data_IF_764199937657
#
_entry.id   IF_764199937657
#
_cell.length_a   1.000
_cell.length_b   1.000
_cell.length_c   1.000
_cell.angle_alpha   90.00
_cell.angle_beta   90.00
_cell.angle_gamma   90.00
#
_symmetry.space_group_name_H-M   'P 1'
#
loop_
_entity.id
_entity.type
_entity.pdbx_description
1 polymer ?
#
# COMPACT_ATOMS: atom_id res chain seq x y z
N UNK A 1 -9.28 1.88 0.64
CA UNK A 1 -9.07 0.69 1.39
C UNK A 1 -7.45 0.61 0.72
N UNK A 2 -6.66 0.20 1.82
CA UNK A 2 -4.90 -0.24 2.09
C UNK A 2 -4.89 -1.09 2.91
N UNK A 3 -4.62 -0.84 4.11
CA UNK A 3 -4.49 -1.68 5.18
C UNK A 3 -5.22 -2.33 6.21
N UNK A 4 -6.44 -2.13 5.83
CA UNK A 4 -7.73 -1.76 6.28
C UNK A 4 -8.97 -1.26 5.66
N UNK A 5 -10.02 -2.04 5.48
CA UNK A 5 -11.38 -2.06 4.85
C UNK A 5 -11.92 -0.49 5.64
N UNK A 6 -11.29 1.07 5.34
CA UNK A 6 -11.22 1.79 5.73
C UNK A 6 -12.74 2.73 5.31
N UNK A 7 -12.95 2.57 4.25
CA UNK A 7 -14.20 2.45 3.84
C UNK A 7 -15.40 1.71 4.45
N UNK A 8 -15.96 0.81 4.52
CA UNK A 8 -16.41 0.17 5.77
C UNK A 8 -17.03 0.63 7.24
N UNK A 9 -15.58 1.25 7.45
CA UNK A 9 -15.68 1.25 8.89
C UNK A 9 -16.18 3.04 9.30
N UNK A 10 -15.85 3.93 7.99
CA UNK A 10 -16.23 5.10 7.99
C UNK A 10 -17.86 4.93 7.91
N UNK A 11 -17.98 3.93 7.00
CA UNK A 11 -19.50 4.14 6.35
C UNK A 11 -20.42 3.57 8.00
N UNK A 12 -19.55 3.52 8.52
CA UNK A 12 -20.47 3.09 9.96
C UNK A 12 -20.38 3.71 11.39
N UNK A 13 -19.40 4.89 11.28
CA UNK A 13 -18.79 5.63 12.21
C UNK A 13 -18.80 5.12 13.60
N UNK A 14 -18.24 6.27 14.61
CA UNK A 14 -17.32 5.30 15.52
C UNK A 14 -18.46 4.88 16.49
N UNK A 15 -19.67 5.63 16.76
CA UNK A 15 -21.06 5.18 17.25
C UNK A 15 -21.13 3.67 17.20
N UNK A 16 -21.05 3.05 15.72
CA UNK A 16 -21.05 1.69 15.40
C UNK A 16 -20.04 0.61 15.80
N UNK A 17 -19.40 0.59 16.96
CA UNK A 17 -18.03 0.09 16.97
C UNK A 17 -18.67 -0.94 18.17
N UNK A 18 -19.05 -2.36 17.57
CA UNK A 18 -19.22 -3.53 18.37
C UNK A 18 -17.67 -4.10 18.91
N UNK A 19 -18.16 -4.62 20.59
CA UNK A 19 -17.06 -5.42 20.76
C UNK A 19 -16.45 -6.33 20.08
N UNK A 20 -16.97 -7.68 18.84
CA UNK A 20 -16.78 -8.22 18.39
C UNK A 20 -15.77 -7.44 16.92
N UNK A 21 -16.11 -5.85 16.78
CA UNK A 21 -15.56 -5.73 15.52
C UNK A 21 -13.98 -5.07 15.64
N UNK A 22 -13.95 -4.52 16.99
CA UNK A 22 -12.91 -4.50 17.70
C UNK A 22 -12.01 -5.59 17.75
N UNK A 23 -12.29 -6.87 18.30
CA UNK A 23 -11.52 -7.97 18.23
C UNK A 23 -10.93 -8.39 16.72
N UNK A 24 -11.88 -8.06 15.70
CA UNK A 24 -11.64 -8.72 14.17
C UNK A 24 -10.30 -7.78 13.81
N UNK A 25 -10.88 -6.23 14.16
CA UNK A 25 -9.54 -5.13 14.19
C UNK A 25 -8.53 -5.45 14.58
N UNK A 26 -7.94 -6.12 15.69
CA UNK A 26 -7.13 -6.49 16.51
C UNK A 26 -6.61 -7.74 16.29
N UNK A 27 -7.04 -8.48 15.22
CA UNK A 27 -6.51 -9.52 14.63
C UNK A 27 -6.07 -9.41 13.47
N UNK A 28 -6.70 -8.25 13.40
CA UNK A 28 -6.31 -7.64 11.89
C UNK A 28 -5.24 -6.89 11.49
N UNK A 29 -5.07 -6.15 12.37
CA UNK A 29 -3.89 -5.26 12.88
C UNK A 29 -2.56 -6.66 12.95
N UNK A 30 -2.77 -7.36 13.98
CA UNK A 30 -1.41 -8.32 14.42
C UNK A 30 -1.29 -9.26 12.99
N UNK A 31 -2.32 -9.13 11.85
CA UNK A 31 -1.89 -9.87 10.54
C UNK A 31 -1.18 -8.96 9.68
N UNK A 32 -1.26 -7.74 9.87
CA UNK A 32 -0.82 -6.57 9.08
C UNK A 32 0.21 -6.20 9.43
N UNK A 33 0.74 -6.22 10.70
CA UNK A 33 1.85 -5.86 11.86
C UNK A 33 3.05 -7.15 11.37
N UNK A 34 2.90 -8.41 11.25
CA UNK A 34 3.46 -9.20 10.50
C UNK A 34 3.89 -8.78 9.45
N UNK A 35 3.06 -9.09 8.60
CA UNK A 35 3.14 -8.93 6.77
C UNK A 35 4.70 -7.78 7.08
N UNK A 36 3.86 -6.64 7.30
CA UNK A 36 5.31 -5.55 7.35
C UNK A 36 6.26 -5.91 7.62
N UNK A 37 6.56 -6.16 8.67
CA UNK A 37 7.64 -6.71 9.19
C UNK A 37 8.41 -7.83 8.18
N UNK A 38 7.66 -9.13 7.92
CA UNK A 38 8.34 -9.84 7.29
C UNK A 38 8.70 -9.00 5.84
N UNK A 39 8.11 -8.20 5.23
CA UNK A 39 8.47 -7.95 4.22
C UNK A 39 9.45 -6.92 4.50
N UNK A 40 9.60 -6.01 5.27
CA UNK A 40 11.04 -5.02 5.57
C UNK A 40 12.16 -6.13 5.98
N UNK A 41 11.79 -7.11 6.16
CA UNK A 41 13.00 -8.28 6.99
C UNK A 41 13.56 -8.91 4.89
N UNK A 42 12.56 -9.15 4.46
CA UNK A 42 13.14 -9.41 3.19
C UNK A 42 13.61 -8.50 2.08
N UNK A 43 13.56 -7.03 2.28
CA UNK A 43 13.65 -6.45 1.22
C UNK A 43 13.16 -4.88 1.62
N UNK A 44 12.96 -3.89 0.37
CA UNK A 44 12.74 -2.81 0.47
C UNK A 44 10.72 -2.97 0.63
N UNK A 45 10.08 -2.39 1.19
CA UNK A 45 8.94 -2.24 1.42
C UNK A 45 8.65 -0.89 0.79
N UNK A 46 7.33 -0.60 -0.27
CA UNK A 46 6.93 0.70 -0.66
C UNK A 46 5.11 0.81 -0.07
N UNK A 47 4.23 1.09 0.28
CA UNK A 47 3.34 1.37 0.05
C UNK A 47 2.51 2.56 -0.46
N UNK A 48 1.68 1.87 -1.70
CA UNK A 48 1.23 2.76 -2.96
C UNK A 48 -0.01 2.81 -2.79
N UNK A 49 -0.27 3.94 -2.31
CA UNK A 49 -2.00 3.60 -2.30
C UNK A 49 -2.92 5.26 -3.28
N UNK A 50 -4.15 4.75 -3.54
CA UNK A 50 -5.11 6.52 -4.37
C UNK A 50 -5.62 7.33 -3.14
N UNK A 51 -5.33 6.66 -2.09
CA UNK A 51 -5.89 7.64 -0.91
C UNK A 51 -4.69 9.12 -1.16
N UNK A 52 -5.21 10.03 -0.34
CA UNK A 52 -4.92 10.97 0.07
C UNK A 52 -3.22 10.90 0.72
N UNK A 53 -2.67 11.95 0.60
CA UNK A 53 -1.07 11.92 1.40
C UNK A 53 -1.40 11.90 2.75
N UNK A 54 -1.08 10.87 3.68
CA UNK A 54 -1.12 10.95 5.21
C UNK A 54 -2.38 10.19 5.52
N UNK A 55 -3.24 9.83 4.37
CA UNK A 55 -4.31 8.93 4.73
C UNK A 55 -4.13 7.55 5.50
N UNK A 56 -3.14 6.66 5.14
CA UNK A 56 -2.41 5.52 5.66
C UNK A 56 -2.29 5.61 7.44
N UNK A 57 -1.01 6.66 7.30
CA UNK A 57 -0.87 6.95 8.67
C UNK A 57 -2.03 7.48 9.87
N UNK A 58 -3.08 8.29 9.20
CA UNK A 58 -4.41 8.98 9.80
C UNK A 58 -5.36 7.76 10.14
N UNK A 59 -5.46 6.67 8.95
CA UNK A 59 -6.13 5.53 9.51
C UNK A 59 -5.70 4.64 10.04
N UNK A 60 -4.52 4.35 10.25
CA UNK A 60 -3.94 3.24 11.43
C UNK A 60 -3.88 4.07 13.05
N UNK A 61 -3.43 5.21 12.89
CA UNK A 61 -4.07 5.67 14.35
C UNK A 61 -5.68 5.74 15.22
N UNK A 62 -6.26 5.72 13.67
CA UNK A 62 -7.43 5.91 14.47
C UNK A 62 -8.10 4.65 14.67
N UNK A 63 -7.43 3.74 13.89
CA UNK A 63 -8.29 1.84 13.68
C UNK A 63 -6.75 0.73 14.02
N UNK A 64 -5.90 0.96 13.78
CA UNK A 64 -4.84 0.39 14.17
C UNK A 64 -3.44 0.74 14.79
N UNK A 65 -3.46 1.54 15.83
CA UNK A 65 -2.80 2.91 16.56
C UNK A 65 -1.14 2.15 16.87
N UNK A 66 -1.48 0.70 17.07
CA UNK A 66 0.13 -0.16 17.09
C UNK A 66 0.64 -0.06 15.69
N UNK A 67 0.23 0.22 14.97
CA UNK A 67 0.91 -0.15 13.53
C UNK A 67 2.19 1.17 13.43
N UNK A 68 1.28 2.34 14.10
CA UNK A 68 2.10 4.23 13.75
C UNK A 68 3.64 3.57 13.79
N UNK A 69 4.26 3.14 15.00
CA UNK A 69 6.20 2.65 14.99
C UNK A 69 6.91 2.52 13.74
N UNK A 70 5.54 1.02 13.54
CA UNK A 70 6.24 0.03 11.88
C UNK A 70 6.05 1.51 10.87
N UNK A 71 5.32 1.91 10.26
CA UNK A 71 4.67 2.48 9.44
C UNK A 71 5.41 3.75 9.24
N UNK A 72 5.99 4.44 10.38
CA UNK A 72 6.81 5.29 10.57
C UNK A 72 8.62 4.98 9.63
N UNK A 73 8.74 3.77 9.55
CA UNK A 73 10.13 3.02 8.81
C UNK A 73 9.53 2.82 7.30
N UNK A 74 8.18 3.11 7.07
CA UNK A 74 7.83 2.18 5.54
C UNK A 74 7.73 3.63 4.84
N UNK A 75 7.75 3.90 3.47
CA UNK A 75 8.05 4.31 2.58
C UNK A 75 6.58 4.32 1.76
N UNK A 76 5.28 5.44 2.11
CA UNK A 76 4.21 5.50 2.07
C UNK A 76 4.28 6.53 0.74
N UNK A 77 3.48 6.09 -0.14
CA UNK A 77 2.95 6.81 -1.15
C UNK A 77 2.11 7.13 -1.72
N UNK A 78 1.09 8.19 -1.69
CA UNK A 78 -0.11 8.32 -2.60
C UNK A 78 0.35 8.85 -3.78
N UNK A 79 -0.54 8.39 -4.60
CA UNK A 79 -0.48 7.72 -5.77
C UNK A 79 -1.45 9.23 -6.45
N UNK A 80 -2.36 9.69 -6.30
CA UNK A 80 -3.30 10.77 -6.25
C UNK A 80 -2.88 11.84 -5.83
N UNK A 81 -2.27 11.65 -4.54
CA UNK A 81 -1.21 13.54 -4.38
C UNK A 81 -0.34 14.13 -5.31
N UNK A 82 0.26 13.01 -5.84
CA UNK A 82 1.39 13.17 -6.63
C UNK A 82 0.81 13.40 -8.16
N UNK A 83 -0.17 12.56 -8.45
CA UNK A 83 -0.39 12.82 -10.22
C UNK A 83 -1.85 12.87 -10.41
N UNK A 84 -2.70 13.11 -9.67
CA UNK A 84 -4.10 13.72 -9.71
C UNK A 84 -4.08 15.40 -10.75
N UNK A 85 -3.11 16.27 -10.63
CA UNK A 85 -3.25 17.37 -11.14
C UNK A 85 -2.27 16.79 -12.91
N UNK A 86 -2.09 15.74 -13.01
CA UNK A 86 -1.41 15.54 -14.19
C UNK A 86 -2.37 14.57 -14.98
N UNK A 87 -3.38 13.71 -14.18
CA UNK A 87 -4.35 12.70 -14.96
C UNK A 87 -5.83 12.58 -14.31
N UNK A 88 -6.40 13.85 -14.17
CA UNK A 88 -7.35 14.47 -14.08
C UNK A 88 -9.03 12.90 -13.97
N UNK A 89 -8.86 12.14 -12.66
CA UNK A 89 -10.08 11.47 -12.59
C UNK A 89 -9.24 9.98 -13.06
N UNK A 90 -8.23 9.75 -13.45
CA UNK A 90 -7.74 8.52 -13.61
C UNK A 90 -6.76 8.30 -13.18
N UNK A 91 -7.55 7.45 -11.81
CA UNK A 91 -6.60 6.77 -10.76
C UNK A 91 -6.09 5.41 -11.07
N UNK A 92 -6.13 4.69 -12.38
CA UNK A 92 -5.05 3.95 -12.74
C UNK A 92 -3.60 4.71 -13.11
N UNK A 93 -3.72 5.82 -13.63
CA UNK A 93 -2.81 6.54 -14.21
C UNK A 93 -1.92 7.10 -13.14
N UNK A 94 -2.49 7.58 -11.77
CA UNK A 94 -1.41 8.10 -11.07
C UNK A 94 -0.87 6.43 -10.52
N UNK A 95 -1.60 5.39 -10.33
CA UNK A 95 -1.24 4.40 -9.57
C UNK A 95 0.05 3.96 -10.48
N UNK A 96 -0.26 3.55 -11.62
CA UNK A 96 0.90 3.66 -12.96
C UNK A 96 2.09 4.08 -13.12
N UNK A 97 2.25 5.51 -12.45
CA UNK A 97 3.43 6.59 -12.74
C UNK A 97 3.63 6.48 -11.31
N UNK A 98 2.80 6.70 -9.90
CA UNK A 98 3.58 5.89 -8.80
C UNK A 98 4.70 4.65 -8.72
N UNK A 99 4.01 3.64 -9.34
CA UNK A 99 5.11 2.46 -9.64
C UNK A 99 6.40 2.69 -10.56
N UNK A 100 6.20 3.78 -11.52
CA UNK A 100 7.56 4.05 -11.99
C UNK A 100 7.92 5.00 -10.84
N UNK A 101 7.95 5.66 -10.47
CA UNK A 101 8.13 6.70 -10.15
C UNK A 101 9.49 5.74 -8.40
N UNK A 102 8.80 4.80 -8.28
CA UNK A 102 9.49 3.72 -6.97
C UNK A 102 11.03 3.13 -8.27
N UNK A 103 11.06 2.96 -8.90
CA UNK A 103 11.63 2.43 -10.01
C UNK A 103 13.23 3.31 -9.82
N UNK A 104 12.58 4.84 -9.89
CA UNK A 104 13.92 5.85 -9.59
C UNK A 104 14.91 6.01 -8.75
N UNK A 105 13.90 4.90 -7.60
CA UNK A 105 14.76 4.96 -6.04
C UNK A 105 15.49 3.57 -6.05
N UNK A 106 15.09 2.66 -7.07
CA UNK A 106 15.69 1.72 -6.90
C UNK A 106 16.82 1.82 -7.77
N UNK A 107 17.81 1.29 -7.23
CA UNK A 107 19.67 1.07 -8.03
C UNK A 107 19.41 0.03 -9.20
N UNK A 108 19.52 0.13 -10.00
CA UNK A 108 19.01 -0.50 -11.38
C UNK A 108 19.93 -1.91 -11.30
N UNK A 109 21.23 -1.96 -10.37
CA UNK A 109 22.08 -2.61 -10.55
C UNK A 109 21.78 -4.42 -9.59
N UNK A 110 20.57 -4.77 -9.01
CA UNK A 110 20.41 -5.64 -8.01
C UNK A 110 18.93 -6.20 -7.84
N UNK A 111 18.04 -5.85 -8.64
CA UNK A 111 16.23 -6.52 -8.11
C UNK A 111 16.49 -7.84 -8.87
N UNK A 112 16.47 -8.62 -8.07
CA UNK A 112 15.91 -10.35 -8.75
C UNK A 112 13.88 -10.48 -8.74
N UNK A 113 13.54 -9.77 -7.83
CA UNK A 113 12.41 -9.91 -7.65
C UNK A 113 11.46 -9.00 -7.04
N UNK A 114 10.19 -8.86 -8.06
CA UNK A 114 8.93 -7.47 -7.38
C UNK A 114 7.65 -8.78 -6.93
N UNK A 115 7.46 -8.38 -6.14
CA UNK A 115 6.45 -8.47 -5.01
C UNK A 115 5.53 -7.77 -5.17
N UNK A 116 3.78 -7.58 -5.60
CA UNK A 116 3.07 -6.38 -5.46
C UNK A 116 1.82 -7.48 -5.03
N UNK A 117 1.26 -7.13 -3.67
CA UNK A 117 0.24 -7.30 -2.81
C UNK A 117 -1.16 -6.47 -3.37
N UNK A 118 -2.46 -6.51 -3.65
CA UNK A 118 -2.97 -5.71 -4.04
C UNK A 118 -4.74 -6.48 -4.81
N UNK A 119 -5.71 -5.66 -4.14
CA UNK A 119 -6.78 -6.47 -4.24
C UNK A 119 -7.37 -5.68 -6.06
N UNK A 120 -6.55 -5.09 -6.60
CA UNK A 120 -7.22 -4.41 -8.11
C UNK A 120 -6.26 -4.92 -9.28
N UNK A 121 -6.95 -5.39 -10.15
CA UNK A 121 -6.27 -5.45 -11.92
C UNK A 121 -5.02 -4.49 -12.01
N UNK A 122 -5.85 -3.39 -11.61
CA UNK A 122 -4.85 -2.08 -11.77
C UNK A 122 -3.53 -2.11 -11.04
N UNK A 123 -2.94 -2.29 -10.06
CA UNK A 123 -2.06 -2.96 -9.67
C UNK A 123 -1.23 -4.27 -9.98
N UNK A 124 -1.73 -5.01 -10.67
CA UNK A 124 -1.30 -6.17 -11.37
C UNK A 124 -0.63 -5.61 -12.57
N UNK A 125 -1.73 -4.45 -13.21
CA UNK A 125 -1.19 -4.31 -14.40
C UNK A 125 0.61 -3.25 -14.36
N UNK A 126 0.37 -2.17 -13.05
CA UNK A 126 1.50 -1.27 -13.17
C UNK A 126 2.53 -2.08 -12.11
N UNK A 127 2.41 -3.07 -11.97
CA UNK A 127 3.82 -3.59 -11.19
C UNK A 127 4.41 -4.72 -12.54
N UNK A 128 3.41 -5.15 -13.27
CA UNK A 128 3.87 -5.71 -14.71
C UNK A 128 4.89 -4.58 -15.44
N UNK A 129 3.90 -3.28 -15.75
CA UNK A 129 4.61 -2.03 -16.40
C UNK A 129 6.55 -2.06 -15.69
N UNK A 130 6.20 -2.10 -14.11
CA UNK A 130 7.25 -1.59 -13.22
C UNK A 130 8.48 -2.71 -13.78
N UNK A 131 7.98 -4.09 -13.83
CA UNK A 131 8.78 -5.25 -14.17
C UNK A 131 9.50 -4.79 -15.64
N UNK A 132 8.62 -4.35 -16.70
CA UNK A 132 9.23 -4.71 -18.26
C UNK A 132 10.29 -3.54 -18.42
N UNK A 133 10.83 -2.90 -17.23
CA UNK A 133 11.36 -2.12 -16.92
C UNK A 133 13.32 -2.05 -16.11
N UNK A 134 13.27 -3.59 -16.18
CA UNK A 134 14.52 -4.46 -15.17
C UNK A 134 15.17 -5.31 -16.15
N UNK A 135 15.78 -5.58 -16.42
CA UNK A 135 16.73 -6.79 -17.62
C UNK A 135 16.87 -7.74 -16.64
N UNK A 136 16.29 -8.08 -15.53
CA UNK A 136 16.66 -9.40 -14.93
C UNK A 136 15.63 -9.12 -13.63
N UNK A 137 14.41 -9.96 -13.86
CA UNK A 137 13.20 -10.03 -13.25
C UNK A 137 12.17 -11.17 -13.16
N UNK A 138 11.89 -11.74 -11.70
CA UNK A 138 10.62 -12.42 -11.72
C UNK A 138 9.54 -11.51 -10.61
N UNK A 139 8.70 -11.14 -11.36
CA UNK A 139 7.72 -10.40 -11.06
C UNK A 139 6.19 -11.35 -10.27
N UNK A 140 6.14 -11.08 -9.45
CA UNK A 140 4.76 -12.43 -8.66
C UNK A 140 3.34 -11.16 -8.00
N UNK A 141 2.61 -11.68 -8.37
CA UNK A 141 0.90 -10.53 -7.71
C UNK A 141 0.81 -11.89 -7.10
N UNK A 142 0.42 -11.21 -5.78
CA UNK A 142 -0.58 -12.11 -4.89
C UNK A 142 -2.31 -10.62 -5.25
N UNK A 143 -2.79 -11.44 -4.96
CA UNK A 143 -4.57 -10.88 -4.86
C UNK A 143 -4.88 -11.89 -3.79
#
# INVERSE_FOLDING_TARGET
>A
DTLLCTTFLAARGELQMTREIGLQLLIMSKHVERLIQQAIKLGMLYIVTNAEDGWVQASAEMWMPQLLPLLANVTVMSARSRFEQDYPDDAFMWKKKAFLQVKRDLREEAFTNLISVGDSWYEMAAVRALGEEFERKLVKTVK
#
